data_IF_611502269365
#
_entry.id   IF_611502269365
#
_cell.length_a   1.000
_cell.length_b   1.000
_cell.length_c   1.000
_cell.angle_alpha   90.00
_cell.angle_beta   90.00
_cell.angle_gamma   90.00
#
_symmetry.space_group_name_H-M   'P 1'
#
loop_
_entity.id
_entity.type
_entity.pdbx_description
1 polymer ?
#
# COMPACT_ATOMS: atom_id res chain seq x y z
N UNK A 1 7.21 -16.46 -6.23
CA UNK A 1 6.87 -15.46 -5.42
C UNK A 1 6.35 -14.14 -6.62
N UNK A 2 5.52 -13.51 -6.05
CA UNK A 2 4.75 -12.46 -6.87
C UNK A 2 4.95 -11.49 -6.34
N UNK A 3 5.65 -10.70 -5.18
CA UNK A 3 6.06 -9.94 -4.57
C UNK A 3 7.58 -8.95 -4.94
N UNK A 4 6.94 -7.71 -4.90
CA UNK A 4 8.08 -7.04 -5.87
C UNK A 4 9.09 -6.17 -4.64
N UNK A 5 10.46 -6.05 -4.84
CA UNK A 5 11.04 -4.97 -4.17
C UNK A 5 11.06 -3.97 -4.08
N UNK A 6 10.09 -2.97 -3.55
CA UNK A 6 10.04 -1.77 -4.04
C UNK A 6 11.54 -0.70 -3.54
N UNK A 7 11.73 0.27 -4.06
CA UNK A 7 12.73 1.67 -3.25
C UNK A 7 12.29 2.98 -3.74
N UNK A 8 13.50 3.69 -3.49
CA UNK A 8 13.09 4.72 -3.77
C UNK A 8 12.57 5.65 -4.92
N UNK A 9 13.53 4.81 -5.74
CA UNK A 9 13.76 5.02 -7.09
C UNK A 9 12.63 4.72 -7.93
N UNK A 10 12.23 3.05 -7.55
CA UNK A 10 10.97 2.61 -8.47
C UNK A 10 9.38 2.68 -8.10
N UNK A 11 9.26 3.29 -6.73
CA UNK A 11 8.08 3.68 -6.52
C UNK A 11 6.99 4.88 -7.27
N UNK A 12 7.44 5.61 -7.64
CA UNK A 12 6.58 6.56 -8.44
C UNK A 12 5.82 6.10 -9.66
N UNK A 13 7.47 5.32 -10.67
CA UNK A 13 6.69 4.59 -11.61
C UNK A 13 5.96 3.40 -11.89
N UNK A 14 6.04 2.37 -10.22
CA UNK A 14 4.92 1.65 -10.30
C UNK A 14 3.77 2.23 -9.54
N UNK A 15 3.27 3.03 -9.00
CA UNK A 15 1.99 3.81 -8.58
C UNK A 15 1.64 4.18 -9.79
N UNK A 16 2.58 4.58 -10.90
CA UNK A 16 1.84 5.37 -12.04
C UNK A 16 1.23 4.24 -12.76
N UNK A 17 2.21 2.91 -13.05
CA UNK A 17 1.84 2.12 -14.17
C UNK A 17 0.88 1.21 -13.80
N UNK A 18 0.36 1.13 -12.64
CA UNK A 18 -0.96 0.06 -12.35
C UNK A 18 -1.70 0.57 -11.66
N UNK A 19 -3.09 0.08 -11.74
CA UNK A 19 -4.44 0.43 -11.25
C UNK A 19 -3.94 0.12 -9.42
N UNK A 20 -3.69 -1.10 -8.81
CA UNK A 20 -3.73 -1.24 -8.09
C UNK A 20 -2.69 -1.96 -7.44
N UNK A 21 -2.00 -0.75 -6.20
CA UNK A 21 -0.47 -1.27 -5.80
C UNK A 21 -0.70 -1.33 -3.84
N UNK A 22 -0.14 -2.11 -3.53
CA UNK A 22 0.24 -2.50 -2.13
C UNK A 22 1.10 -2.51 -1.79
N UNK A 23 1.43 -1.71 -0.54
CA UNK A 23 2.67 -1.58 0.18
C UNK A 23 2.77 -2.07 1.37
N UNK A 24 3.82 -3.19 1.69
CA UNK A 24 3.79 -3.76 2.70
C UNK A 24 5.39 -2.92 3.27
N UNK A 25 5.48 -2.61 4.63
CA UNK A 25 6.96 -1.99 5.25
C UNK A 25 6.92 -2.65 6.19
N UNK A 26 8.24 -3.05 6.20
CA UNK A 26 8.88 -4.20 6.82
C UNK A 26 10.41 -4.40 7.26
N UNK A 27 10.06 -5.19 8.30
CA UNK A 27 11.99 -5.43 8.55
C UNK A 27 12.02 -6.79 9.33
N UNK A 28 13.36 -7.03 9.18
CA UNK A 28 14.02 -8.58 8.93
C UNK A 28 13.55 -8.70 10.95
N UNK A 29 13.51 -7.90 11.56
CA UNK A 29 13.72 -8.33 13.33
C UNK A 29 12.18 -8.32 13.69
N UNK A 30 11.46 -7.48 12.78
CA UNK A 30 9.77 -7.59 13.25
C UNK A 30 8.79 -8.98 13.30
N UNK A 31 9.20 -9.32 14.49
CA UNK A 31 7.84 -10.56 14.63
C UNK A 31 6.39 -10.76 13.51
N UNK A 32 5.41 -9.59 13.99
CA UNK A 32 4.44 -9.60 13.09
C UNK A 32 4.64 -9.66 11.24
N UNK A 33 5.84 -9.01 11.22
CA UNK A 33 6.01 -9.11 9.43
C UNK A 33 6.26 -10.20 9.17
N UNK A 34 6.90 -10.90 10.16
CA UNK A 34 7.12 -12.53 9.10
C UNK A 34 6.10 -13.40 9.65
N UNK A 35 5.36 -13.29 9.98
CA UNK A 35 3.75 -13.56 10.57
C UNK A 35 2.73 -13.32 8.85
N UNK A 36 2.90 -11.86 8.86
CA UNK A 36 2.22 -11.49 7.46
C UNK A 36 2.52 -11.78 6.13
N UNK A 37 4.12 -12.27 6.00
CA UNK A 37 4.92 -12.56 5.25
C UNK A 37 3.87 -13.38 4.58
N UNK A 38 3.95 -14.88 4.70
CA UNK A 38 3.23 -15.90 3.94
C UNK A 38 1.83 -15.34 3.49
N UNK A 39 1.04 -14.37 4.36
CA UNK A 39 -0.36 -14.04 4.07
C UNK A 39 -0.37 -13.17 2.74
N UNK A 40 0.81 -12.44 2.73
CA UNK A 40 0.73 -11.38 1.84
C UNK A 40 1.26 -12.07 0.62
N UNK A 41 2.40 -13.04 0.91
CA UNK A 41 2.73 -13.29 -0.32
C UNK A 41 1.59 -14.38 -1.37
N UNK A 42 1.07 -14.86 -0.24
CA UNK A 42 -0.56 -16.02 -1.12
C UNK A 42 -1.54 -15.09 -1.73
N UNK A 43 -1.89 -13.77 -1.55
CA UNK A 43 -2.30 -12.70 -2.32
C UNK A 43 -1.71 -12.29 -2.96
N UNK A 44 -0.40 -12.27 -3.35
CA UNK A 44 0.22 -12.09 -4.56
C UNK A 44 0.31 -12.56 -5.66
N UNK A 45 0.09 -14.21 -5.21
CA UNK A 45 -0.32 -15.39 -6.71
C UNK A 45 -1.80 -15.39 -6.80
N UNK A 46 -2.81 -14.55 -5.76
CA UNK A 46 -4.28 -15.05 -6.25
C UNK A 46 -4.46 -14.00 -7.17
N UNK A 47 -3.93 -12.84 -7.06
CA UNK A 47 -4.33 -11.31 -7.31
C UNK A 47 -3.20 -11.09 -8.46
N UNK A 48 -3.01 -11.74 -9.80
CA UNK A 48 -1.72 -11.15 -10.60
C UNK A 48 -2.07 -9.87 -11.00
N UNK A 49 -3.31 -9.31 -11.03
CA UNK A 49 -3.50 -7.81 -11.58
C UNK A 49 -3.40 -6.55 -10.76
N UNK A 50 -3.07 -7.07 -9.63
CA UNK A 50 -2.46 -5.92 -8.78
C UNK A 50 -0.85 -6.28 -8.60
N UNK A 51 -0.48 -5.29 -8.26
CA UNK A 51 1.24 -4.99 -7.49
C UNK A 51 0.99 -5.18 -6.13
N UNK A 52 2.26 -6.19 -5.64
CA UNK A 52 2.14 -6.55 -4.38
C UNK A 52 3.37 -6.13 -3.96
N UNK A 53 4.11 -4.98 -3.41
CA UNK A 53 5.56 -4.30 -2.93
C UNK A 53 5.78 -4.17 -1.46
N UNK A 54 7.34 -4.61 -1.37
CA UNK A 54 7.41 -4.75 -0.20
C UNK A 54 8.60 -4.00 -0.01
N UNK A 55 8.73 -3.02 1.26
CA UNK A 55 9.50 -1.70 1.62
C UNK A 55 10.53 -2.12 2.59
N UNK A 56 11.83 -2.24 2.81
CA UNK A 56 12.33 -2.92 3.73
C UNK A 56 12.66 -1.67 4.44
N UNK A 57 12.44 -1.43 5.64
CA UNK A 57 12.67 -0.32 6.04
C UNK A 57 14.31 0.36 6.61
N UNK A 58 14.52 -0.86 6.50
CA UNK A 58 16.15 -0.53 6.88
C UNK A 58 16.88 -0.17 5.91
N UNK A 59 16.92 -0.55 4.58
CA UNK A 59 16.99 -0.42 3.59
C UNK A 59 16.75 1.22 2.83
N UNK A 60 15.13 1.12 3.12
CA UNK A 60 14.18 1.98 2.72
C UNK A 60 14.26 3.25 3.59
N UNK A 61 15.09 3.30 4.36
CA UNK A 61 14.89 4.71 5.52
C UNK A 61 14.26 5.66 5.56
N UNK A 62 14.64 6.45 4.24
CA UNK A 62 14.17 7.73 4.16
C UNK A 62 12.76 7.73 3.38
N UNK A 63 12.21 6.89 2.35
CA UNK A 63 11.35 6.10 2.49
C UNK A 63 10.15 6.24 3.70
N UNK A 64 10.48 5.29 4.41
CA UNK A 64 9.64 4.94 5.12
C UNK A 64 9.43 6.34 5.99
N UNK A 65 10.40 6.91 6.42
CA UNK A 65 10.53 8.00 6.74
C UNK A 65 9.32 9.26 6.43
N UNK A 66 9.58 9.12 4.75
CA UNK A 66 8.87 10.48 4.14
C UNK A 66 6.92 9.94 4.15
N UNK A 67 7.37 8.47 4.43
CA UNK A 67 5.55 8.02 3.81
C UNK A 67 4.83 8.34 5.61
N UNK A 68 5.62 8.93 6.99
CA UNK A 68 5.37 8.60 7.95
C UNK A 68 4.69 7.65 8.48
N UNK A 69 5.24 6.44 7.97
CA UNK A 69 5.66 4.88 8.97
C UNK A 69 6.15 4.62 9.86
N UNK A 70 5.74 5.24 11.16
CA UNK A 70 6.05 5.00 12.75
C UNK A 70 5.65 3.64 13.19
N UNK A 71 5.06 2.74 12.90
CA UNK A 71 4.85 0.93 13.37
C UNK A 71 5.24 0.08 12.08
N UNK A 72 5.99 -1.18 12.46
CA UNK A 72 5.69 -1.86 10.99
C UNK A 72 5.04 -3.66 11.57
N UNK A 73 4.40 -3.86 11.05
CA UNK A 73 3.99 -3.93 9.33
C UNK A 73 2.99 -3.09 9.04
N UNK A 74 3.35 -1.74 8.18
CA UNK A 74 1.92 -1.03 7.93
C UNK A 74 1.75 -1.53 6.80
N UNK A 75 0.19 -1.39 5.71
CA UNK A 75 0.16 -1.92 5.08
C UNK A 75 -0.41 -0.20 4.44
N UNK A 76 0.54 -0.31 2.89
CA UNK A 76 -0.66 0.85 2.18
C UNK A 76 -1.28 0.16 0.68
N UNK A 77 -2.60 0.79 0.18
CA UNK A 77 -3.25 0.45 -0.95
C UNK A 77 -3.16 1.49 -1.61
N UNK A 78 -3.37 1.46 -2.80
CA UNK A 78 -3.25 2.82 -3.79
C UNK A 78 -3.94 2.32 -4.46
N UNK A 79 -5.46 2.83 -5.68
CA UNK A 79 -5.74 3.09 -6.61
C UNK A 79 -5.69 4.17 -7.70
N UNK A 80 -5.60 3.89 -9.18
CA UNK A 80 -5.31 5.11 -9.58
C UNK A 80 -4.11 6.07 -9.38
N UNK A 81 -3.51 5.90 -8.68
CA UNK A 81 -2.17 6.38 -8.22
C UNK A 81 -2.36 6.83 -7.19
N UNK A 82 -3.87 7.37 -6.17
CA UNK A 82 -3.82 7.40 -5.44
C UNK A 82 -3.96 6.70 -3.78
N UNK A 83 -3.63 7.04 -2.68
CA UNK A 83 -3.33 6.46 -1.43
C UNK A 83 -4.82 6.46 -0.74
N UNK A 84 -5.50 4.76 -1.23
CA UNK A 84 -7.18 4.96 -0.34
C UNK A 84 -7.22 4.31 0.64
N UNK A 85 -5.58 3.33 1.37
CA UNK A 85 -5.70 2.60 2.48
C UNK A 85 -4.50 2.89 3.28
N UNK A 86 -4.25 2.69 4.74
CA UNK A 86 -3.36 2.60 5.40
C UNK A 86 -3.33 2.28 6.81
N UNK A 87 -3.28 0.91 7.06
CA UNK A 87 -3.27 0.62 8.26
C UNK A 87 -1.75 0.09 8.86
N UNK A 88 -1.91 -0.21 10.21
CA UNK A 88 -0.80 -0.29 10.92
C UNK A 88 -0.82 -2.00 11.54
N UNK A 89 -0.31 -2.85 11.27
CA UNK A 89 -0.23 -4.43 12.10
C UNK A 89 -0.72 -5.50 10.98
N UNK A 90 -0.48 -6.54 11.35
CA UNK A 90 -0.55 -7.23 10.77
C UNK A 90 -1.75 -8.02 10.39
N UNK A 91 -2.26 -8.14 9.03
CA UNK A 91 -3.80 -8.67 8.78
C UNK A 91 -3.78 -10.24 8.37
N UNK A 92 -4.95 -10.67 8.79
CA UNK A 92 -5.12 -12.12 8.27
C UNK A 92 -5.98 -12.15 7.10
N UNK A 93 -5.64 -13.44 6.57
CA UNK A 93 -5.97 -13.78 5.40
C UNK A 93 -7.11 -13.09 4.84
N UNK A 94 -8.30 -13.21 5.95
CA UNK A 94 -9.61 -12.64 5.25
C UNK A 94 -9.66 -11.45 5.41
N UNK A 95 -8.54 -10.58 6.56
CA UNK A 95 -9.07 -9.21 6.20
C UNK A 95 -8.34 -8.54 5.35
N UNK A 96 -7.13 -8.77 4.92
CA UNK A 96 -6.41 -8.28 3.76
C UNK A 96 -7.38 -8.89 2.40
N UNK A 97 -7.71 -10.34 2.18
CA UNK A 97 -9.20 -10.30 0.98
C UNK A 97 -10.18 -9.36 0.99
N UNK A 98 -11.08 -8.87 2.06
CA UNK A 98 -12.15 -7.98 2.49
C UNK A 98 -11.33 -6.58 2.35
N UNK A 99 -10.19 -5.97 2.33
CA UNK A 99 -9.49 -4.72 1.99
C UNK A 99 -9.06 -4.58 0.38
N UNK A 100 -8.53 -5.53 -0.24
CA UNK A 100 -8.57 -5.96 -1.44
C UNK A 100 -9.62 -5.49 -2.47
N UNK A 101 -11.42 -6.54 -1.64
CA UNK A 101 -12.06 -6.59 -2.33
C UNK A 101 -13.16 -4.92 -2.31
N UNK A 102 -12.91 -4.43 -1.19
CA UNK A 102 -13.15 -2.52 -1.14
C UNK A 102 -12.46 -1.89 -2.06
N UNK A 103 -11.19 -1.85 -2.18
CA UNK A 103 -10.08 -0.88 -3.31
C UNK A 103 -10.68 -1.30 -4.46
N UNK A 104 -11.41 -2.81 -4.94
CA UNK A 104 -11.52 -2.69 -6.47
C UNK A 104 -12.99 -2.53 -6.25
N UNK A 105 -14.07 -2.01 -5.31
CA UNK A 105 -15.40 -1.66 -5.67
C UNK A 105 -15.24 0.06 -5.31
N UNK A 106 -14.01 0.48 -5.48
CA UNK A 106 -13.77 1.94 -4.98
C UNK A 106 -14.28 2.75 -6.54
N UNK A 107 -15.56 3.65 -6.14
CA UNK A 107 -15.67 4.73 -7.43
C UNK A 107 -14.80 5.78 -7.49
N UNK A 108 -13.68 5.70 -8.54
CA UNK A 108 -12.52 6.24 -7.68
C UNK A 108 -12.81 8.08 -9.05
N UNK A 109 -14.07 7.90 -9.48
CA UNK A 109 -14.68 9.35 -10.11
C UNK A 109 -14.99 9.85 -8.91
N UNK A 110 -15.51 9.50 -8.21
CA UNK A 110 -16.51 10.08 -6.93
C UNK A 110 -15.01 10.14 -5.77
N UNK A 111 -13.91 9.34 -5.41
CA UNK A 111 -12.59 9.75 -4.90
C UNK A 111 -11.96 10.92 -5.53
N UNK A 112 -12.18 11.12 -6.61
CA UNK A 112 -11.11 12.01 -7.18
C UNK A 112 -11.99 13.39 -6.68
N UNK A 113 -13.40 13.47 -6.95
CA UNK A 113 -13.79 14.37 -6.60
C UNK A 113 -14.44 14.99 -5.31
N UNK A 114 -13.83 14.11 -4.13
CA UNK A 114 -13.98 14.28 -3.29
C UNK A 114 -12.57 15.34 -2.95
N UNK A 115 -11.30 14.70 -3.19
CA UNK A 115 -9.93 15.07 -2.98
C UNK A 115 -9.46 16.51 -3.96
N UNK A 116 -10.71 16.52 -4.65
CA UNK A 116 -10.70 18.12 -5.56
C UNK A 116 -11.37 18.89 -4.82
N UNK A 117 -12.60 19.18 -4.11
CA UNK A 117 -13.23 19.21 -3.04
C UNK A 117 -12.48 19.86 -1.83
N UNK A 118 -11.76 18.77 -1.29
CA UNK A 118 -11.43 19.38 -0.34
C UNK A 118 -9.34 20.20 -0.39
N UNK A 119 -9.43 19.74 -1.90
CA UNK A 119 -8.15 21.06 -2.01
C UNK A 119 -8.42 22.54 -2.55
N UNK A 120 -10.05 22.57 -3.11
CA UNK A 120 -10.42 24.01 -3.00
C UNK A 120 -10.60 24.61 -1.70
N UNK A 121 -11.07 23.39 -0.80
CA UNK A 121 -11.46 24.71 0.20
C UNK A 121 -10.92 24.74 0.98
N UNK A 122 -9.37 23.53 1.15
CA UNK A 122 -8.25 24.63 1.39
C UNK A 122 -7.47 25.35 0.82
N UNK A 123 -7.98 25.46 -0.38
CA UNK A 123 -7.22 27.16 -1.01
C UNK A 123 -8.27 28.27 -0.98
N UNK A 124 -9.27 28.27 -0.67
CA UNK A 124 -10.08 29.49 -0.42
C UNK A 124 -9.75 29.73 1.71
N UNK A 125 -8.94 29.37 1.63
CA UNK A 125 -8.41 29.93 3.50
C UNK A 125 -7.62 31.16 3.25
#
# INVERSE_FOLDING_TARGET
MATIEITQQNLPATVESNDIVFLDFWADWCGPCKQFSPVYEAASEKHSDIVFGKVDTEDQGQLAQAAGITSIPTIMGFRGGILVYQQAGALREDQLETVIGSIRELDMDKVRAEIAAAEGSAEKK
#
